data_IF_960290390479
#
_entry.id   IF_960290390479
#
_cell.length_a   1.000
_cell.length_b   1.000
_cell.length_c   1.000
_cell.angle_alpha   90.00
_cell.angle_beta   90.00
_cell.angle_gamma   90.00
#
_symmetry.space_group_name_H-M   'P 1'
#
loop_
_entity.id
_entity.type
_entity.pdbx_description
1 polymer ?
#
# COMPACT_ATOMS: atom_id res chain seq x y z
N UNK A 1 -12.24 -8.31 9.28
CA UNK A 1 -10.98 -9.32 9.27
C UNK A 1 -11.16 -10.06 11.07
N UNK A 2 -11.21 -9.32 12.07
CA UNK A 2 -11.40 -10.23 13.05
C UNK A 2 -12.97 -10.20 13.68
N UNK A 3 -13.77 -9.70 13.12
CA UNK A 3 -15.07 -9.40 13.06
C UNK A 3 -15.58 -8.83 14.71
N UNK A 4 -14.58 -7.69 15.02
CA UNK A 4 -14.72 -7.28 16.15
C UNK A 4 -14.69 -5.46 15.22
N UNK A 5 -15.73 -4.75 16.01
CA UNK A 5 -16.09 -3.53 15.86
C UNK A 5 -15.21 -2.84 16.64
N UNK A 6 -14.72 -1.38 16.06
CA UNK A 6 -13.69 -0.26 16.01
C UNK A 6 -12.94 -0.14 15.48
N UNK A 7 -11.48 0.65 15.59
CA UNK A 7 -10.34 0.92 15.25
C UNK A 7 -9.18 0.55 15.67
N UNK A 8 -7.94 0.24 15.25
CA UNK A 8 -7.01 -0.41 16.20
C UNK A 8 -6.29 0.17 16.75
N UNK A 9 -6.56 1.46 16.89
CA UNK A 9 -6.06 2.42 17.83
C UNK A 9 -6.65 2.82 19.15
N UNK A 10 -8.11 1.95 19.42
CA UNK A 10 -9.19 1.85 20.54
C UNK A 10 -8.53 0.57 21.61
N UNK A 11 -7.97 -0.31 20.91
CA UNK A 11 -6.93 -1.58 21.30
C UNK A 11 -5.67 -1.62 21.83
N UNK A 12 -5.40 -2.27 23.11
CA UNK A 12 -4.01 -2.22 23.45
C UNK A 12 -3.45 -3.57 22.43
N UNK A 13 -2.01 -3.44 22.16
CA UNK A 13 -1.23 -4.34 21.99
C UNK A 13 -1.44 -5.62 22.37
N UNK A 14 -1.57 -5.66 23.24
CA UNK A 14 -2.24 -7.36 23.90
C UNK A 14 -3.40 -7.73 23.42
N UNK A 15 -3.96 -6.88 23.60
CA UNK A 15 -5.93 -7.08 22.58
C UNK A 15 -5.89 -7.69 21.74
N UNK A 16 -5.19 -6.86 20.86
CA UNK A 16 -5.10 -7.47 19.27
C UNK A 16 -4.21 -8.61 19.42
N UNK A 17 -3.54 -8.98 19.84
CA UNK A 17 -2.46 -10.02 19.54
C UNK A 17 -3.30 -11.31 20.00
N UNK A 18 -5.00 -11.07 20.59
CA UNK A 18 -5.73 -12.09 21.23
C UNK A 18 -6.46 -12.56 20.11
N UNK A 19 -6.80 -10.91 19.45
CA UNK A 19 -7.79 -11.09 18.32
C UNK A 19 -7.60 -12.26 17.32
N UNK A 20 -8.60 -13.11 16.97
CA UNK A 20 -8.39 -14.11 15.77
C UNK A 20 -8.81 -13.71 14.61
N UNK A 21 -7.95 -13.71 13.75
CA UNK A 21 -8.31 -13.84 12.17
C UNK A 21 -9.34 -14.78 11.77
N UNK A 22 -10.51 -14.06 11.51
CA UNK A 22 -11.72 -14.71 10.24
C UNK A 22 -11.25 -15.85 9.95
N UNK A 23 -12.70 -17.23 10.20
CA UNK A 23 -12.01 -18.46 9.33
C UNK A 23 -10.63 -19.04 9.81
N UNK A 24 -9.87 -18.71 11.32
CA UNK A 24 -8.70 -19.17 11.63
C UNK A 24 -8.46 -19.72 12.98
N UNK A 25 -7.15 -19.93 13.21
CA UNK A 25 -6.68 -19.94 14.73
C UNK A 25 -5.65 -19.00 14.84
N UNK A 26 -5.57 -18.68 13.88
CA UNK A 26 -4.53 -17.51 13.83
C UNK A 26 -4.80 -16.24 14.42
N UNK A 27 -3.84 -15.72 15.05
CA UNK A 27 -3.86 -13.89 15.67
C UNK A 27 -3.15 -13.06 14.79
N UNK A 28 -3.72 -11.75 15.22
CA UNK A 28 -2.59 -10.65 14.55
C UNK A 28 -1.54 -11.00 15.03
N UNK A 29 -0.42 -10.92 13.92
CA UNK A 29 1.09 -10.65 13.99
C UNK A 29 1.54 -9.56 15.05
N UNK A 30 1.99 -9.50 15.11
CA UNK A 30 3.04 -8.14 15.01
C UNK A 30 4.06 -8.19 14.28
N UNK A 31 4.56 -6.52 14.24
CA UNK A 31 5.76 -6.15 12.57
C UNK A 31 6.76 -7.46 13.05
N UNK A 32 7.35 -7.32 14.79
CA UNK A 32 8.23 -7.89 14.47
C UNK A 32 8.34 -9.11 14.37
N UNK A 33 7.31 -10.37 14.50
CA UNK A 33 7.25 -11.60 14.36
C UNK A 33 7.05 -11.75 12.46
N UNK A 34 6.23 -10.55 12.00
CA UNK A 34 6.52 -10.87 10.74
C UNK A 34 7.67 -10.97 10.05
N UNK A 35 8.83 -9.67 10.72
CA UNK A 35 10.25 -9.79 10.04
C UNK A 35 10.79 -10.90 10.50
N UNK A 36 10.64 -11.20 11.53
CA UNK A 36 11.13 -12.98 12.25
C UNK A 36 11.01 -13.66 11.34
N UNK A 37 9.78 -14.36 10.70
CA UNK A 37 9.38 -15.52 9.76
C UNK A 37 10.01 -14.84 8.59
N UNK A 38 10.05 -14.01 7.77
CA UNK A 38 10.62 -13.64 6.47
C UNK A 38 11.75 -13.95 6.46
N UNK A 39 12.66 -13.21 7.73
CA UNK A 39 14.36 -13.14 7.39
C UNK A 39 14.81 -13.13 7.17
N UNK A 40 14.52 -12.15 5.53
CA UNK A 40 15.37 -11.69 4.55
C UNK A 40 15.10 -13.12 3.16
N UNK A 41 14.65 -13.89 3.26
CA UNK A 41 14.12 -14.95 2.93
C UNK A 41 13.40 -14.49 1.20
N UNK A 42 12.55 -13.73 1.70
CA UNK A 42 11.54 -13.14 0.13
C UNK A 42 11.49 -11.90 0.33
N UNK A 43 11.54 -10.70 -0.64
CA UNK A 43 11.33 -9.83 -0.48
C UNK A 43 9.74 -9.48 -0.19
N UNK A 44 8.99 -8.18 0.11
CA UNK A 44 8.19 -7.89 0.81
C UNK A 44 7.44 -6.54 0.53
N UNK A 45 6.77 -6.17 0.34
CA UNK A 45 5.95 -4.85 0.25
C UNK A 45 5.38 -4.35 1.62
N UNK A 46 5.67 -3.17 2.07
CA UNK A 46 5.53 -2.66 3.33
C UNK A 46 4.25 -2.10 3.17
N UNK A 47 2.69 -1.91 2.86
CA UNK A 47 1.76 -0.67 2.94
C UNK A 47 1.29 -0.18 4.35
N UNK A 48 1.48 0.86 4.33
CA UNK A 48 1.36 2.23 5.38
C UNK A 48 -0.01 2.54 5.35
N UNK A 49 -0.71 1.99 6.28
CA UNK A 49 -2.49 2.67 6.59
C UNK A 49 -2.61 4.06 7.17
N UNK A 50 -2.36 5.17 6.66
CA UNK A 50 -2.45 5.97 8.05
C UNK A 50 -3.79 6.91 7.98
N UNK A 51 -4.58 6.52 8.76
CA UNK A 51 -6.00 6.96 8.77
C UNK A 51 -5.72 8.58 9.72
N UNK A 52 -4.80 9.18 10.11
CA UNK A 52 -4.68 10.46 10.71
C UNK A 52 -2.96 11.05 9.88
N UNK A 53 -3.08 12.06 9.53
CA UNK A 53 -1.88 12.86 9.42
C UNK A 53 -0.65 12.97 10.16
N UNK A 54 -0.21 11.60 10.46
CA UNK A 54 1.21 11.45 11.27
C UNK A 54 2.18 10.13 10.78
N UNK A 55 3.04 10.15 10.70
CA UNK A 55 4.52 9.72 10.48
C UNK A 55 4.76 8.69 11.45
N UNK A 56 4.44 8.97 12.77
CA UNK A 56 4.92 7.76 13.90
C UNK A 56 4.92 6.34 13.32
N UNK A 57 3.84 5.77 12.61
CA UNK A 57 3.90 4.61 12.43
C UNK A 57 5.40 4.33 11.34
N UNK A 58 5.61 5.33 10.52
CA UNK A 58 6.61 5.11 9.66
C UNK A 58 8.15 5.36 10.53
N UNK A 59 8.16 5.76 11.54
CA UNK A 59 9.38 6.07 12.13
C UNK A 59 9.30 4.56 13.03
N UNK A 60 8.51 4.07 13.48
CA UNK A 60 8.27 3.12 14.61
C UNK A 60 8.76 1.76 13.32
N UNK A 61 8.31 1.62 12.24
CA UNK A 61 8.35 0.39 11.66
C UNK A 61 10.23 0.76 11.06
N UNK A 62 10.16 1.63 10.96
CA UNK A 62 11.98 2.24 10.30
C UNK A 62 13.07 1.50 11.45
N UNK A 63 12.95 1.87 12.47
CA UNK A 63 13.57 1.15 13.80
C UNK A 63 13.60 -0.44 14.06
N UNK A 64 12.29 -0.95 13.63
CA UNK A 64 12.11 -2.10 13.24
C UNK A 64 13.33 -2.59 11.95
N UNK A 65 12.94 -1.90 11.01
CA UNK A 65 14.09 -2.30 9.99
C UNK A 65 15.47 -1.93 9.63
N UNK A 66 16.00 -1.03 10.55
CA UNK A 66 17.55 -0.91 10.84
C UNK A 66 18.02 -1.92 10.48
N UNK A 67 17.95 -2.93 11.42
CA UNK A 67 18.76 -4.37 11.17
C UNK A 67 18.44 -5.29 10.09
N UNK A 68 17.33 -5.26 9.32
CA UNK A 68 16.84 -5.78 8.31
C UNK A 68 17.34 -6.39 7.18
N UNK A 69 18.44 -7.08 6.85
CA UNK A 69 18.66 -7.09 5.61
C UNK A 69 18.24 -7.79 4.56
N UNK A 70 17.15 -7.96 4.28
CA UNK A 70 15.81 -8.31 3.19
C UNK A 70 15.79 -7.35 2.24
N UNK A 71 15.33 -7.76 1.21
CA UNK A 71 14.74 -6.64 0.14
C UNK A 71 13.27 -6.39 0.58
N UNK A 72 13.11 -4.80 0.64
CA UNK A 72 11.45 -4.57 0.75
C UNK A 72 11.56 -3.09 0.24
N UNK A 73 10.38 -3.05 -0.16
CA UNK A 73 9.54 -1.47 -0.31
C UNK A 73 8.51 -0.98 0.18
N UNK A 74 8.34 0.44 0.27
CA UNK A 74 6.81 0.54 0.60
C UNK A 74 5.97 1.20 -0.17
N UNK A 75 4.56 0.95 0.33
CA UNK A 75 3.42 1.87 -0.15
C UNK A 75 2.49 2.48 0.07
N UNK A 76 1.61 3.19 0.16
CA UNK A 76 0.65 3.85 0.58
C UNK A 76 -0.37 4.91 -0.66
N UNK A 77 -1.47 4.49 0.16
CA UNK A 77 -2.39 5.63 -0.53
C UNK A 77 -2.38 7.21 0.10
N UNK A 78 -1.20 7.28 1.62
CA UNK A 78 -1.57 8.58 2.40
C UNK A 78 -0.06 9.24 1.88
N UNK A 79 0.09 9.73 0.94
CA UNK A 79 1.43 10.53 0.40
C UNK A 79 2.53 11.03 1.35
N UNK A 80 2.09 11.53 2.85
CA UNK A 80 2.75 11.79 4.10
C UNK A 80 3.84 10.64 4.17
N UNK A 81 3.26 8.95 3.97
CA UNK A 81 4.22 8.26 4.37
C UNK A 81 5.49 7.88 3.12
N UNK A 82 5.37 8.67 1.60
CA UNK A 82 5.89 8.66 0.84
C UNK A 82 7.21 10.01 0.90
N UNK A 83 6.53 10.97 1.72
CA UNK A 83 6.86 11.92 2.01
C UNK A 83 8.21 12.01 3.34
N UNK A 84 7.60 11.21 4.34
CA UNK A 84 8.59 10.56 5.26
C UNK A 84 9.66 9.64 4.92
N UNK A 85 9.61 8.60 4.00
CA UNK A 85 10.69 8.19 3.76
C UNK A 85 11.86 8.64 2.54
N UNK A 86 11.28 10.06 1.86
CA UNK A 86 11.80 10.06 0.64
C UNK A 86 12.77 11.11 1.60
N UNK A 87 12.55 11.73 2.52
CA UNK A 87 13.11 12.72 3.63
C UNK A 87 14.29 11.62 4.32
N UNK A 88 14.02 10.42 4.74
CA UNK A 88 14.51 9.96 5.83
C UNK A 88 15.14 8.51 5.25
N UNK A 89 14.91 8.02 4.15
CA UNK A 89 15.44 6.86 3.73
C UNK A 89 15.14 6.92 2.19
N UNK A 90 15.96 7.46 1.43
CA UNK A 90 15.57 7.98 0.48
C UNK A 90 15.76 6.75 -0.92
N UNK A 91 16.86 5.71 -0.05
CA UNK A 91 17.10 4.55 -0.78
C UNK A 91 16.38 3.50 -0.86
N UNK A 92 14.78 3.43 -0.07
CA UNK A 92 13.89 2.70 -0.24
C UNK A 92 13.00 3.00 -1.05
N UNK A 93 12.96 1.81 -2.12
CA UNK A 93 11.07 2.19 -3.00
C UNK A 93 10.53 2.40 -2.20
N UNK A 94 9.17 3.46 -2.94
CA UNK A 94 8.37 3.97 -2.33
C UNK A 94 7.31 3.94 -3.90
N UNK A 95 6.48 3.16 -3.30
CA UNK A 95 4.75 2.99 -4.19
C UNK A 95 4.07 4.03 -3.59
N UNK A 96 2.90 5.00 -4.51
CA UNK A 96 1.76 5.64 -4.34
C UNK A 96 0.90 4.67 -4.57
N UNK A 97 -0.05 4.46 -3.74
CA UNK A 97 -1.32 3.72 -3.92
C UNK A 97 -2.34 4.10 -4.34
N UNK A 98 -3.15 4.55 -5.34
CA UNK A 98 -3.87 5.30 -5.51
C UNK A 98 -5.21 4.17 -6.41
N UNK A 99 -6.48 4.96 -6.37
CA UNK A 99 -7.66 4.71 -7.08
C UNK A 99 -8.93 5.59 -7.52
N UNK A 100 -9.80 5.88 -8.59
CA UNK A 100 -10.43 7.09 -8.47
C UNK A 100 -11.78 6.52 -7.33
N UNK A 101 -10.88 7.45 -6.46
CA UNK A 101 -11.76 7.95 -4.57
C UNK A 101 -13.08 8.47 -5.09
N UNK A 102 -12.81 9.54 -6.43
CA UNK A 102 -14.44 10.20 -6.28
C UNK A 102 -15.28 9.30 -6.80
N UNK A 103 -15.33 8.18 -7.11
CA UNK A 103 -16.22 7.36 -8.08
C UNK A 103 -16.55 6.62 -6.90
N UNK A 104 -16.60 6.35 -5.75
CA UNK A 104 -16.76 5.76 -4.60
C UNK A 104 -18.06 6.89 -3.76
N UNK A 105 -18.94 6.00 -3.40
CA UNK A 105 -19.72 6.84 -2.89
C UNK A 105 -19.82 7.58 -1.21
N UNK A 106 -18.71 7.36 -0.53
CA UNK A 106 -18.10 7.52 0.36
C UNK A 106 -17.47 9.20 0.55
N UNK A 107 -17.04 9.31 -0.78
CA UNK A 107 -15.74 10.16 -0.99
C UNK A 107 -16.85 11.48 -2.17
N UNK A 108 -17.47 11.37 -2.47
CA UNK A 108 -18.74 11.80 -3.18
C UNK A 108 -18.72 13.26 -3.12
N UNK A 109 -18.19 14.24 -4.12
CA UNK A 109 -17.48 15.80 -3.61
C UNK A 109 -16.64 16.01 -3.10
N UNK A 110 -15.54 15.46 -2.38
CA UNK A 110 -14.67 15.04 -1.76
C UNK A 110 -13.04 15.54 -2.76
N UNK A 111 -13.37 17.42 -2.31
CA UNK A 111 -12.48 17.94 -3.65
C UNK A 111 -10.82 17.18 -3.09
N UNK A 112 -10.92 17.03 -1.77
CA UNK A 112 -9.13 16.33 -1.63
C UNK A 112 -8.92 14.87 -2.46
N UNK A 113 -9.88 13.76 -2.20
CA UNK A 113 -9.72 12.51 -2.53
C UNK A 113 -10.16 12.87 -4.29
N UNK A 114 -10.78 13.68 -4.55
CA UNK A 114 -10.61 13.98 -6.38
C UNK A 114 -9.09 14.63 -6.44
N UNK A 115 -8.10 15.29 -5.78
CA UNK A 115 -6.69 15.31 -5.97
C UNK A 115 -6.10 14.63 -5.54
N UNK A 116 -6.19 13.50 -4.79
CA UNK A 116 -5.44 12.35 -4.65
C UNK A 116 -5.99 11.12 -5.77
N UNK A 117 -7.03 11.29 -6.11
CA UNK A 117 -7.40 10.27 -7.48
C UNK A 117 -6.44 10.50 -8.70
N UNK A 118 -5.60 11.75 -8.82
CA UNK A 118 -5.09 12.45 -10.29
C UNK A 118 -3.69 12.61 -9.98
N UNK A 119 -2.96 12.00 -8.29
CA UNK A 119 -1.94 11.59 -8.20
C UNK A 119 -0.99 13.21 -8.42
N UNK A 120 -1.59 14.25 -8.09
CA UNK A 120 -0.83 15.53 -7.84
C UNK A 120 0.11 15.67 -6.98
N UNK A 121 -0.10 14.97 -5.96
CA UNK A 121 1.20 14.58 -4.81
C UNK A 121 2.08 13.87 -5.25
N UNK A 122 2.07 13.44 -6.62
CA UNK A 122 3.38 12.84 -7.06
C UNK A 122 4.51 13.98 -7.26
N UNK A 123 4.58 14.98 -7.23
CA UNK A 123 5.18 16.15 -8.11
C UNK A 123 6.29 15.68 -6.35
N UNK A 124 5.47 16.07 -5.43
CA UNK A 124 6.52 16.06 -4.08
C UNK A 124 6.84 15.26 -3.68
N UNK A 125 6.10 14.01 -3.71
CA UNK A 125 6.71 12.41 -3.29
C UNK A 125 7.38 11.29 -3.99
N UNK A 126 7.18 11.68 -5.18
CA UNK A 126 8.30 11.29 -6.56
C UNK A 126 8.40 10.05 -5.78
N UNK A 127 7.48 9.12 -6.56
CA UNK A 127 7.29 8.24 -5.93
C UNK A 127 8.05 7.04 -7.22
N UNK A 128 9.05 5.98 -6.81
CA UNK A 128 9.03 5.21 -7.58
C UNK A 128 8.46 4.25 -8.81
N UNK A 129 7.31 3.91 -8.16
CA UNK A 129 5.95 3.35 -8.69
C UNK A 129 4.80 3.61 -8.29
N UNK A 130 3.91 3.13 -9.11
CA UNK A 130 2.54 3.70 -9.11
C UNK A 130 1.35 2.71 -9.06
N UNK A 131 0.72 2.33 -7.75
CA UNK A 131 0.29 1.20 -7.83
C UNK A 131 -1.36 1.41 -8.08
N UNK A 132 -2.46 1.42 -8.80
CA UNK A 132 -3.49 1.37 -9.50
C UNK A 132 -4.36 0.85 -9.65
N UNK A 133 -5.56 1.16 -9.03
CA UNK A 133 -6.57 -0.33 -9.05
C UNK A 133 -6.75 -0.23 -10.41
N UNK A 134 -6.93 -1.87 -11.12
CA UNK A 134 -7.11 -1.96 -12.48
C UNK A 134 -8.06 -1.61 -12.95
N UNK A 135 -9.08 -1.68 -12.14
CA UNK A 135 -10.62 -1.02 -12.91
C UNK A 135 -10.51 0.03 -12.94
N UNK A 136 -9.85 1.07 -13.11
CA UNK A 136 -9.32 2.51 -13.43
C UNK A 136 -8.35 2.76 -14.17
N UNK A 137 -7.95 1.44 -15.04
CA UNK A 137 -6.67 1.53 -15.75
C UNK A 137 -6.33 2.63 -17.19
N UNK A 138 -7.70 3.31 -17.42
CA UNK A 138 -7.54 4.59 -18.03
C UNK A 138 -6.83 5.79 -17.60
N UNK A 139 -7.12 5.87 -16.36
CA UNK A 139 -6.58 7.06 -15.94
C UNK A 139 -5.75 8.24 -16.59
N UNK A 140 -5.89 9.30 -16.83
CA UNK A 140 -4.81 10.11 -17.63
C UNK A 140 -3.43 10.20 -16.71
N UNK A 141 -3.71 10.57 -15.34
CA UNK A 141 -2.23 10.69 -14.71
C UNK A 141 -1.69 9.52 -14.23
N UNK A 142 -2.20 8.53 -13.93
CA UNK A 142 -1.45 7.43 -14.11
C UNK A 142 -0.83 7.02 -15.22
N UNK A 143 -1.01 7.01 -16.45
CA UNK A 143 -0.72 7.44 -17.70
C UNK A 143 0.54 7.98 -18.13
N UNK A 144 0.14 9.47 -17.53
CA UNK A 144 1.58 10.57 -17.85
C UNK A 144 2.70 10.12 -16.56
N UNK A 145 2.35 9.76 -15.83
CA UNK A 145 3.30 8.90 -14.56
C UNK A 145 4.10 7.77 -15.04
N UNK A 146 3.82 6.96 -16.31
CA UNK A 146 4.23 5.97 -16.65
C UNK A 146 5.14 6.53 -17.89
N UNK A 147 4.41 7.39 -18.34
CA UNK A 147 5.67 8.10 -19.79
C UNK A 147 6.81 8.86 -19.18
N UNK A 148 6.37 9.39 -17.52
CA UNK A 148 7.41 10.20 -16.87
C UNK A 148 8.64 8.71 -15.90
N UNK A 149 8.06 7.64 -16.44
CA UNK A 149 9.12 7.10 -15.91
C UNK A 149 8.52 6.08 -14.73
N UNK A 150 7.53 6.18 -14.10
CA UNK A 150 7.14 5.43 -12.79
C UNK A 150 6.54 4.50 -13.49
N UNK A 151 7.34 3.04 -12.51
CA UNK A 151 7.03 1.68 -12.68
C UNK A 151 4.87 1.71 -12.66
N UNK A 152 4.38 1.19 -13.18
CA UNK A 152 3.04 0.84 -13.40
C UNK A 152 2.59 -0.23 -12.76
N UNK A 153 2.37 -0.36 -11.66
CA UNK A 153 1.61 -1.62 -11.08
C UNK A 153 0.07 -1.53 -10.95
N UNK A 154 -0.47 -2.49 -10.55
CA UNK A 154 -1.75 -2.84 -10.54
C UNK A 154 -1.97 -3.83 -9.51
N UNK A 155 -3.33 -3.24 -8.58
CA UNK A 155 -3.76 -4.36 -7.64
C UNK A 155 -5.69 -3.95 -7.92
N UNK A 156 -5.76 -5.09 -6.98
CA UNK A 156 -6.01 -6.45 -7.12
C UNK A 156 -6.21 -7.57 -8.06
N UNK A 157 -5.40 -8.11 -9.24
CA UNK A 157 -5.85 -8.99 -9.78
C UNK A 157 -6.21 -10.32 -9.08
N UNK A 158 -7.82 -10.56 -9.56
CA UNK A 158 -8.11 -11.68 -8.88
C UNK A 158 -8.15 -13.04 -9.93
N UNK A 159 -8.54 -12.84 -10.69
CA UNK A 159 -8.67 -13.48 -12.04
C UNK A 159 -7.41 -14.04 -13.45
N UNK A 160 -7.81 -15.07 -13.81
CA UNK A 160 -6.27 -14.67 -15.56
C UNK A 160 -7.16 -14.17 -16.37
N UNK A 161 -8.94 -13.58 -16.34
CA UNK A 161 -9.11 -12.52 -17.25
C UNK A 161 -9.25 -11.00 -17.01
N UNK A 162 -9.04 -11.13 -15.68
CA UNK A 162 -8.61 -9.75 -15.24
C UNK A 162 -6.91 -9.18 -15.91
N UNK A 163 -6.06 -10.26 -15.19
CA UNK A 163 -4.59 -10.33 -15.85
C UNK A 163 -4.72 -9.94 -17.64
N UNK A 164 -5.64 -10.63 -18.41
CA UNK A 164 -5.28 -10.99 -19.93
C UNK A 164 -6.05 -9.70 -20.44
N UNK A 165 -7.14 -8.84 -19.41
CA UNK A 165 -7.26 -7.25 -19.57
C UNK A 165 -6.61 -5.90 -19.51
N UNK A 166 -5.52 -6.82 -18.50
CA UNK A 166 -4.97 -5.64 -17.90
C UNK A 166 -3.59 -5.45 -18.40
N UNK A 167 -3.21 -6.44 -18.53
CA UNK A 167 -1.40 -7.12 -18.94
C UNK A 167 -0.70 -5.69 -20.33
N UNK A 168 -1.60 -5.27 -20.75
CA UNK A 168 -1.19 -4.26 -21.59
C UNK A 168 -0.74 -3.01 -21.06
N UNK A 169 -1.57 -2.30 -20.02
CA UNK A 169 -1.44 -1.12 -19.48
C UNK A 169 -0.88 -1.58 -17.79
N UNK A 170 0.13 -2.67 -17.70
CA UNK A 170 0.28 -2.13 -16.46
C UNK A 170 1.73 -3.05 -16.72
N UNK A 171 2.90 -2.91 -15.75
CA UNK A 171 4.10 -3.36 -16.28
C UNK A 171 4.17 -5.12 -14.96
N UNK A 172 3.37 -5.13 -13.98
CA UNK A 172 3.84 -5.17 -12.50
C UNK A 172 2.17 -5.40 -12.23
N UNK A 173 1.73 -7.14 -11.34
CA UNK A 173 0.86 -7.13 -10.78
C UNK A 173 0.68 -7.61 -9.44
N UNK A 174 -0.20 -6.90 -8.63
CA UNK A 174 -0.09 -7.71 -7.39
C UNK A 174 -1.72 -9.37 -7.70
N UNK A 175 -1.59 -9.84 -7.28
CA UNK A 175 -2.64 -10.73 -7.17
C UNK A 175 -3.12 -11.06 -5.31
N UNK A 176 -4.37 -11.93 -5.65
CA UNK A 176 -5.28 -11.83 -4.34
C UNK A 176 -5.96 -13.27 -4.83
N UNK A 177 -5.97 -14.42 -4.15
CA UNK A 177 -6.88 -15.78 -4.18
C UNK A 177 -6.58 -16.21 -5.64
N UNK A 178 -6.35 -16.02 -6.65
CA UNK A 178 -5.55 -16.65 -7.92
C UNK A 178 -4.37 -16.70 -8.25
N UNK A 179 -4.16 -18.27 -9.27
CA UNK A 179 -3.11 -18.59 -9.73
C UNK A 179 -3.20 -18.89 -11.14
N UNK A 180 -1.95 -17.73 -11.66
CA UNK A 180 -1.85 -17.71 -13.01
C UNK A 180 -1.28 -19.15 -13.93
#
# INVERSE_FOLDING_TARGET
>A
MCGVEGNVWDYTLEELQQMKLLNSNQTIPTFEDFLKIVDGKVPFILEYKLDRPQTKVCELANEMLKNYKGVYCIESFHPLALLWYRKHRPEVLRGQLCEEFFREEKYKGSFLMTILSFLVFNVATRPDFIAYNHLHAGNISRRICKVMGALSVTYTIKSLEEYKRNQKNFDLFIFDSCRL
#
